data_IF_763772092339
#
_entry.id   IF_763772092339
#
_cell.length_a   1.000
_cell.length_b   1.000
_cell.length_c   1.000
_cell.angle_alpha   90.00
_cell.angle_beta   90.00
_cell.angle_gamma   90.00
#
_symmetry.space_group_name_H-M   'P 1'
#
loop_
_entity.id
_entity.type
_entity.pdbx_description
1 polymer ?
#
# COMPACT_ATOMS: atom_id res chain seq x y z
N UNK A 1 14.25 -20.45 -23.00
CA UNK A 1 12.22 -18.89 -23.32
C UNK A 1 13.58 -17.99 -22.90
N UNK A 2 13.75 -17.27 -24.24
CA UNK A 2 13.72 -15.92 -24.20
C UNK A 2 12.98 -14.91 -23.27
N UNK A 3 13.61 -14.51 -22.45
CA UNK A 3 12.65 -13.55 -21.39
C UNK A 3 12.59 -12.19 -22.11
N UNK A 4 11.43 -11.91 -22.48
CA UNK A 4 11.42 -10.14 -23.08
C UNK A 4 11.62 -9.35 -22.06
N UNK A 5 12.52 -8.18 -22.30
CA UNK A 5 13.31 -7.11 -21.35
C UNK A 5 12.33 -6.58 -20.69
N UNK A 6 10.99 -6.58 -21.12
CA UNK A 6 9.74 -6.16 -20.48
C UNK A 6 9.12 -7.20 -19.48
N UNK A 7 8.61 -8.73 -19.87
CA UNK A 7 8.59 -9.60 -18.84
C UNK A 7 9.72 -9.76 -17.33
N UNK A 8 11.23 -9.37 -17.91
CA UNK A 8 12.29 -9.58 -16.67
C UNK A 8 11.85 -8.28 -15.58
N UNK A 9 11.25 -6.88 -16.53
CA UNK A 9 11.69 -5.51 -15.92
C UNK A 9 10.10 -5.85 -14.84
N UNK A 10 9.25 -6.55 -15.43
CA UNK A 10 7.64 -6.69 -14.58
C UNK A 10 8.18 -7.91 -13.09
N UNK A 11 8.74 -8.95 -13.22
CA UNK A 11 9.31 -10.15 -12.54
C UNK A 11 9.93 -9.41 -11.50
N UNK A 12 11.20 -8.60 -11.86
CA UNK A 12 12.43 -7.70 -10.88
C UNK A 12 11.42 -6.95 -10.20
N UNK A 13 10.18 -6.56 -10.64
CA UNK A 13 9.50 -5.32 -9.11
C UNK A 13 8.12 -6.21 -8.54
N UNK A 14 7.95 -7.30 -8.56
CA UNK A 14 7.07 -8.02 -8.17
C UNK A 14 8.24 -8.95 -7.19
N UNK A 15 9.47 -9.25 -7.48
CA UNK A 15 10.39 -9.82 -6.36
C UNK A 15 10.80 -8.85 -5.33
N UNK A 16 11.14 -7.17 -5.66
CA UNK A 16 11.68 -6.05 -5.14
C UNK A 16 10.51 -6.18 -4.22
N UNK A 17 8.83 -5.80 -4.24
CA UNK A 17 8.09 -5.89 -3.47
C UNK A 17 8.14 -6.63 -2.53
N UNK A 18 8.11 -8.21 -3.11
CA UNK A 18 7.98 -9.20 -2.02
C UNK A 18 8.88 -8.81 -0.90
N UNK A 19 10.09 -8.71 -1.00
CA UNK A 19 11.09 -8.46 -0.57
C UNK A 19 11.17 -7.35 0.45
N UNK A 20 10.58 -6.16 -0.06
CA UNK A 20 10.63 -4.87 0.70
C UNK A 20 9.11 -5.09 1.54
N UNK A 21 8.40 -5.80 1.61
CA UNK A 21 7.39 -6.15 2.62
C UNK A 21 7.29 -7.10 3.50
N UNK A 22 8.48 -8.30 3.30
CA UNK A 22 8.81 -8.97 4.18
C UNK A 22 10.05 -8.22 5.42
N UNK A 23 11.40 -7.12 4.30
CA UNK A 23 12.07 -6.43 5.18
C UNK A 23 10.92 -5.41 6.09
N UNK A 24 10.07 -4.99 5.79
CA UNK A 24 9.02 -4.05 6.64
C UNK A 24 8.38 -4.71 7.56
N UNK A 25 7.91 -5.44 7.41
CA UNK A 25 7.27 -6.61 8.49
C UNK A 25 7.90 -7.20 9.62
N UNK A 26 9.18 -7.54 9.26
CA UNK A 26 10.36 -7.91 10.12
C UNK A 26 11.01 -6.86 10.90
N UNK A 27 11.03 -5.42 10.43
CA UNK A 27 11.52 -4.34 11.27
C UNK A 27 10.85 -3.08 11.27
N UNK A 28 9.93 -3.19 10.61
CA UNK A 28 9.10 -1.77 10.99
C UNK A 28 7.71 -1.85 11.80
N UNK A 29 6.94 -2.73 11.08
CA UNK A 29 6.03 -2.98 11.50
C UNK A 29 5.20 -2.68 13.14
N UNK A 30 5.97 -2.65 13.72
CA UNK A 30 5.88 -2.76 15.47
C UNK A 30 6.12 -1.19 15.75
N UNK A 31 6.70 -0.60 14.96
CA UNK A 31 6.97 0.65 15.49
C UNK A 31 6.20 1.86 15.83
N UNK A 32 6.93 2.64 16.50
CA UNK A 32 5.47 4.20 16.68
C UNK A 32 5.74 4.99 16.17
N UNK A 33 6.64 5.14 15.08
CA UNK A 33 7.33 6.42 14.21
C UNK A 33 6.60 5.90 12.67
N UNK A 34 5.47 6.70 13.16
CA UNK A 34 4.53 6.57 11.88
C UNK A 34 4.83 7.16 10.86
N UNK A 35 5.74 8.49 10.90
CA UNK A 35 5.96 9.28 9.97
C UNK A 35 7.15 8.53 9.09
N UNK A 36 8.11 7.94 9.83
CA UNK A 36 9.00 7.03 9.22
C UNK A 36 8.89 5.98 8.16
N UNK A 37 7.48 5.27 9.18
CA UNK A 37 7.15 4.06 8.64
C UNK A 37 6.34 4.17 7.04
N UNK A 38 5.64 5.86 7.50
CA UNK A 38 5.26 6.43 6.24
C UNK A 38 6.17 6.19 4.91
N UNK A 39 7.33 7.37 5.18
CA UNK A 39 8.02 7.13 4.41
C UNK A 39 8.69 6.06 3.56
N UNK A 40 9.44 5.23 4.62
CA UNK A 40 9.81 3.82 4.29
C UNK A 40 8.75 3.41 3.21
N UNK A 41 7.16 3.01 3.92
CA UNK A 41 6.21 2.34 2.64
C UNK A 41 6.46 2.91 1.41
N UNK A 42 6.18 3.95 1.24
CA UNK A 42 6.34 4.84 -0.17
C UNK A 42 7.80 4.65 -0.58
N UNK A 43 8.77 4.77 -0.13
CA UNK A 43 10.02 4.53 -0.34
C UNK A 43 10.61 3.28 -1.17
N UNK A 44 9.52 2.19 -0.53
CA UNK A 44 10.20 0.41 -1.01
C UNK A 44 9.04 0.28 -1.95
N UNK A 45 7.98 1.46 -2.36
CA UNK A 45 6.84 1.33 -3.94
C UNK A 45 8.04 2.26 -4.69
N UNK A 46 8.77 3.54 -4.27
CA UNK A 46 9.30 4.20 -5.60
C UNK A 46 10.40 3.05 -5.81
N UNK A 47 11.39 2.41 -5.03
CA UNK A 47 12.81 1.47 -5.42
C UNK A 47 12.41 0.26 -5.91
N UNK A 48 11.28 0.21 -5.26
CA UNK A 48 10.69 -1.55 -6.07
C UNK A 48 10.41 -1.49 -7.89
N UNK A 49 9.96 0.51 -8.15
CA UNK A 49 9.81 0.33 -9.88
C UNK A 49 11.40 1.01 -10.39
N UNK A 50 12.33 1.38 -9.77
CA UNK A 50 13.41 2.36 -9.95
C UNK A 50 14.34 1.44 -10.20
N UNK A 51 14.42 -0.07 -9.30
CA UNK A 51 15.57 -1.42 -9.14
C UNK A 51 15.59 -1.85 -10.28
N UNK A 52 14.63 -2.32 -10.96
CA UNK A 52 15.14 -3.08 -12.37
C UNK A 52 15.37 -2.14 -13.98
N UNK A 53 15.57 -0.75 -13.44
CA UNK A 53 16.14 0.36 -14.33
C UNK A 53 17.69 0.33 -14.15
N UNK A 54 17.91 0.06 -12.96
CA UNK A 54 19.51 -0.41 -12.64
C UNK A 54 19.54 -1.25 -13.41
N UNK A 55 21.10 -1.23 -14.52
CA UNK A 55 21.83 -2.41 -14.66
C UNK A 55 22.69 -2.63 -14.01
N UNK A 56 22.13 -3.23 -13.45
CA UNK A 56 23.07 -3.81 -11.81
C UNK A 56 23.06 -5.31 -12.59
N UNK A 57 23.11 -5.71 -13.43
CA UNK A 57 23.66 -6.79 -14.04
C UNK A 57 25.17 -6.65 -14.82
N UNK A 58 25.43 -5.57 -15.57
CA UNK A 58 26.59 -5.17 -16.02
C UNK A 58 27.63 -4.45 -15.02
N UNK A 59 27.25 -4.11 -14.11
CA UNK A 59 27.99 -3.78 -12.52
C UNK A 59 28.35 -4.73 -11.87
N UNK A 60 27.81 -6.02 -11.78
CA UNK A 60 27.81 -7.68 -11.16
C UNK A 60 28.69 -8.02 -12.32
N UNK A 61 29.06 -7.83 -13.81
CA UNK A 61 29.19 -8.87 -14.31
C UNK A 61 30.89 -8.22 -14.63
N UNK A 62 31.23 -6.76 -14.09
CA UNK A 62 32.30 -5.93 -13.73
C UNK A 62 33.28 -6.64 -12.20
N UNK A 63 32.75 -7.42 -11.07
CA UNK A 63 33.05 -7.98 -10.80
C UNK A 63 33.38 -9.79 -10.76
N UNK A 64 34.70 -9.58 -11.33
CA UNK A 64 35.72 -11.10 -11.29
C UNK A 64 35.32 -12.16 -10.15
N UNK A 65 34.96 -11.80 -8.91
CA UNK A 65 34.86 -13.14 -8.01
C UNK A 65 32.88 -13.61 -7.87
N UNK A 66 32.16 -12.68 -8.77
CA UNK A 66 30.86 -13.00 -9.02
C UNK A 66 30.90 -13.74 -10.02
N UNK A 67 31.46 -13.36 -11.08
CA UNK A 67 31.27 -14.08 -12.36
C UNK A 67 31.87 -15.27 -12.12
N UNK A 68 33.08 -15.94 -11.52
CA UNK A 68 33.24 -17.06 -11.49
C UNK A 68 32.43 -17.89 -10.67
N UNK A 69 31.94 -17.01 -9.76
CA UNK A 69 30.36 -18.24 -8.72
C UNK A 69 28.96 -18.62 -9.82
N UNK A 70 29.01 -17.67 -10.96
CA UNK A 70 27.82 -17.72 -11.88
C UNK A 70 28.56 -18.73 -12.44
N UNK A 71 29.48 -18.90 -13.35
CA UNK A 71 29.86 -19.85 -14.46
C UNK A 71 29.90 -20.91 -13.63
N UNK A 72 30.31 -21.52 -12.46
CA UNK A 72 30.44 -22.37 -11.91
C UNK A 72 29.29 -23.34 -11.55
N UNK A 73 28.14 -22.54 -11.45
CA UNK A 73 26.64 -22.73 -11.04
C UNK A 73 26.42 -23.44 -12.29
N UNK A 74 26.43 -22.27 -13.77
CA UNK A 74 25.98 -22.66 -14.90
C UNK A 74 26.38 -24.12 -15.35
N UNK A 75 28.10 -24.35 -15.33
CA UNK A 75 28.26 -25.41 -15.44
C UNK A 75 28.36 -27.21 -15.13
N UNK A 76 27.47 -26.68 -13.82
CA UNK A 76 27.12 -27.69 -12.44
C UNK A 76 25.43 -28.18 -13.06
N UNK A 77 24.77 -26.88 -13.59
CA UNK A 77 23.45 -27.37 -13.64
C UNK A 77 22.65 -27.60 -15.37
N UNK A 78 23.46 -27.31 -16.07
CA UNK A 78 23.04 -27.75 -17.51
C UNK A 78 24.02 -28.46 -18.39
N UNK A 79 23.86 -29.66 -18.31
CA UNK A 79 24.15 -30.78 -19.36
C UNK A 79 23.86 -30.43 -20.84
N UNK A 80 24.73 -29.56 -21.72
CA UNK A 80 24.34 -29.35 -22.95
C UNK A 80 24.05 -31.02 -23.85
N UNK A 81 22.61 -31.31 -23.84
CA UNK A 81 22.52 -32.11 -25.38
C UNK A 81 21.00 -31.44 -25.66
N UNK A 82 21.12 -30.31 -26.77
CA UNK A 82 20.38 -30.30 -27.62
C UNK A 82 20.42 -31.58 -28.42
N UNK A 83 19.20 -31.79 -28.71
CA UNK A 83 18.10 -32.81 -29.54
C UNK A 83 17.55 -32.49 -30.31
N UNK A 84 17.49 -32.11 -31.41
CA UNK A 84 16.45 -31.25 -32.50
C UNK A 84 15.97 -31.93 -32.74
N UNK A 85 14.90 -32.34 -31.81
CA UNK A 85 13.62 -33.18 -32.50
C UNK A 85 12.85 -32.71 -33.75
N UNK A 86 12.12 -33.39 -34.54
CA UNK A 86 11.53 -33.05 -35.68
C UNK A 86 10.19 -32.44 -35.64
N UNK A 87 9.77 -31.16 -36.13
CA UNK A 87 8.76 -30.48 -35.80
C UNK A 87 7.40 -31.11 -36.33
N UNK A 88 6.84 -31.85 -35.34
CA UNK A 88 5.62 -31.90 -35.75
C UNK A 88 4.95 -30.63 -35.60
N UNK A 89 3.71 -30.32 -36.53
CA UNK A 89 2.80 -29.55 -36.58
C UNK A 89 1.35 -29.35 -35.75
N UNK A 90 2.26 -29.13 -34.18
CA UNK A 90 0.94 -29.36 -32.75
C UNK A 90 1.18 -28.48 -33.09
N UNK A 91 0.07 -27.45 -32.43
CA UNK A 91 -0.09 -26.52 -31.82
C UNK A 91 0.81 -25.91 -30.92
N UNK A 92 1.09 -24.60 -31.91
CA UNK A 92 2.43 -23.92 -31.31
C UNK A 92 2.02 -23.38 -29.63
N UNK A 93 2.36 -24.16 -28.40
CA UNK A 93 1.54 -24.07 -27.34
C UNK A 93 2.84 -22.96 -26.44
N UNK A 94 3.93 -22.85 -27.26
CA UNK A 94 4.76 -21.76 -27.04
C UNK A 94 4.81 -20.37 -27.30
N UNK A 95 3.90 -20.25 -27.96
CA UNK A 95 3.24 -18.77 -28.76
C UNK A 95 2.08 -18.60 -28.13
N UNK A 96 1.23 -19.61 -27.86
CA UNK A 96 0.16 -19.42 -26.93
C UNK A 96 -0.30 -18.82 -25.91
N UNK A 97 0.64 -19.72 -24.82
CA UNK A 97 0.44 -19.45 -23.27
C UNK A 97 1.06 -17.50 -23.35
N UNK A 98 1.68 -17.26 -23.67
CA UNK A 98 2.38 -16.29 -23.37
C UNK A 98 1.12 -15.08 -23.62
N UNK A 99 0.52 -15.26 -24.82
CA UNK A 99 -0.39 -14.39 -25.45
C UNK A 99 -2.00 -14.71 -24.68
N UNK A 100 -2.33 -15.91 -23.64
CA UNK A 100 -3.30 -16.13 -23.25
C UNK A 100 -3.27 -15.39 -21.75
N UNK A 101 -2.07 -15.83 -21.30
CA UNK A 101 -1.17 -15.08 -19.97
C UNK A 101 -1.27 -13.11 -20.34
N UNK A 102 -0.78 -13.03 -21.12
CA UNK A 102 -0.99 -11.08 -21.62
C UNK A 102 -2.52 -11.21 -21.53
N UNK A 103 -3.45 -11.39 -22.14
CA UNK A 103 -4.84 -11.30 -22.13
C UNK A 103 -5.10 -11.27 -20.92
N UNK A 104 -5.44 -12.16 -20.16
CA UNK A 104 -5.82 -12.49 -19.17
C UNK A 104 -5.14 -11.02 -17.91
N UNK A 105 -3.54 -11.23 -17.89
CA UNK A 105 -3.68 -9.78 -17.04
C UNK A 105 -3.49 -8.79 -17.27
N UNK A 106 -3.80 -8.05 -18.76
CA UNK A 106 -4.18 -6.89 -19.31
C UNK A 106 -5.88 -6.66 -18.44
N UNK A 107 -6.70 -7.28 -19.03
CA UNK A 107 -7.89 -7.67 -17.90
C UNK A 107 -8.23 -7.78 -17.13
N UNK A 108 -7.15 -8.18 -16.14
CA UNK A 108 -7.15 -7.72 -14.64
C UNK A 108 -6.84 -6.02 -14.49
N UNK A 109 -6.36 -6.05 -15.02
CA UNK A 109 -5.80 -4.45 -15.13
C UNK A 109 -7.08 -3.63 -15.69
N UNK A 110 -7.82 -3.62 -16.49
CA UNK A 110 -8.55 -2.95 -16.91
C UNK A 110 -9.74 -2.84 -15.93
N UNK A 111 -9.83 -4.24 -16.02
CA UNK A 111 -11.22 -4.21 -14.89
C UNK A 111 -10.74 -3.30 -12.99
N UNK A 112 -9.70 -3.71 -13.33
CA UNK A 112 -9.31 -2.97 -11.85
C UNK A 112 -9.07 -1.24 -12.26
N UNK A 113 -8.70 -1.03 -12.76
CA UNK A 113 -8.58 0.46 -13.08
C UNK A 113 -9.84 0.89 -13.16
N UNK A 114 -10.62 0.24 -14.13
CA UNK A 114 -12.18 0.74 -14.15
C UNK A 114 -13.05 0.49 -12.90
N UNK A 115 -12.98 -0.18 -11.76
CA UNK A 115 -13.39 -0.05 -10.47
C UNK A 115 -12.89 0.76 -9.85
N UNK A 116 -11.38 1.40 -10.03
CA UNK A 116 -11.15 2.57 -9.64
C UNK A 116 -11.35 4.16 -9.91
N UNK A 117 -11.42 4.10 -11.72
CA UNK A 117 -12.05 5.43 -11.99
C UNK A 117 -14.03 5.56 -11.55
N UNK A 118 -14.07 4.53 -11.65
CA UNK A 118 -15.79 4.52 -10.98
C UNK A 118 -15.85 4.94 -9.23
N UNK A 119 -14.73 4.91 -8.64
CA UNK A 119 -14.56 4.56 -6.71
C UNK A 119 -14.53 6.53 -7.57
N UNK A 120 -13.32 7.03 -7.66
CA UNK A 120 -13.28 7.89 -8.13
C UNK A 120 -13.98 9.08 -8.47
N UNK A 121 -14.83 8.75 -9.44
CA UNK A 121 -15.63 9.43 -10.06
C UNK A 121 -16.91 9.48 -8.82
N UNK A 122 -16.92 8.59 -8.26
CA UNK A 122 -18.03 8.78 -7.20
C UNK A 122 -17.82 9.62 -6.00
N UNK A 123 -16.51 9.57 -5.63
CA UNK A 123 -16.03 10.81 -4.54
C UNK A 123 -16.14 12.35 -4.71
N UNK A 124 -15.97 12.65 -6.69
CA UNK A 124 -16.11 13.94 -7.05
C UNK A 124 -17.66 13.97 -7.21
N UNK A 125 -18.28 13.39 -7.66
CA UNK A 125 -19.94 12.93 -7.38
C UNK A 125 -20.16 13.78 -6.44
N UNK A 126 -19.82 13.13 -5.17
CA UNK A 126 -19.98 13.61 -4.05
C UNK A 126 -19.93 14.78 -3.41
N UNK A 127 -18.71 15.33 -3.91
CA UNK A 127 -17.87 16.68 -3.54
C UNK A 127 -19.09 17.94 -4.40
N UNK A 128 -20.01 17.48 -5.77
CA UNK A 128 -20.96 18.25 -6.12
C UNK A 128 -21.89 18.52 -5.69
N UNK A 129 -22.47 17.39 -5.59
CA UNK A 129 -23.70 16.81 -4.95
C UNK A 129 -24.16 17.13 -3.54
N UNK A 130 -23.27 17.07 -2.26
CA UNK A 130 -23.42 17.37 -1.09
C UNK A 130 -23.27 18.78 -0.88
N UNK A 131 -24.08 19.74 0.17
CA UNK A 131 -24.21 20.78 0.36
C UNK A 131 -22.52 21.20 1.33
N UNK A 132 -22.00 22.18 1.22
CA UNK A 132 -21.32 23.03 1.94
C UNK A 132 -21.99 23.71 3.34
N UNK A 133 -20.90 23.39 4.22
CA UNK A 133 -20.60 23.61 5.82
C UNK A 133 -19.50 23.76 6.50
N UNK A 134 -19.48 25.00 7.44
CA UNK A 134 -18.39 25.24 8.21
C UNK A 134 -18.72 24.88 9.51
N UNK A 135 -17.84 23.84 10.45
CA UNK A 135 -18.22 23.31 11.24
C UNK A 135 -16.89 23.36 12.15
N UNK A 136 -16.62 23.57 13.17
CA UNK A 136 -15.74 24.15 14.07
C UNK A 136 -14.50 24.76 13.51
N UNK A 137 -14.65 25.41 12.48
CA UNK A 137 -13.55 26.10 11.57
C UNK A 137 -13.25 25.41 10.34
N UNK A 138 -13.60 23.86 10.31
CA UNK A 138 -13.37 23.35 9.12
C UNK A 138 -14.56 23.30 7.80
N UNK A 139 -14.09 23.38 7.08
CA UNK A 139 -14.70 23.05 5.65
C UNK A 139 -15.10 21.86 5.52
N UNK A 140 -16.38 21.27 5.60
CA UNK A 140 -16.87 19.82 5.26
C UNK A 140 -18.13 19.95 3.81
N UNK A 141 -18.70 18.60 3.78
CA UNK A 141 -19.64 18.39 2.94
C UNK A 141 -20.59 17.52 3.73
N UNK A 142 -21.56 17.67 3.57
CA UNK A 142 -23.26 16.86 4.89
C UNK A 142 -23.30 15.88 3.66
N UNK A 143 -22.76 14.59 4.33
CA UNK A 143 -23.36 13.56 3.95
C UNK A 143 -25.23 13.27 4.60
N UNK A 144 -25.81 12.90 3.18
CA UNK A 144 -27.59 12.72 3.92
C UNK A 144 -28.04 11.70 4.51
N UNK A 145 -26.82 10.41 4.60
CA UNK A 145 -27.23 9.22 5.50
C UNK A 145 -26.26 7.79 5.20
N UNK A 146 -25.58 6.96 5.89
CA UNK A 146 -25.21 5.50 6.05
C UNK A 146 -23.79 5.55 5.59
N UNK A 147 -22.93 6.80 4.77
CA UNK A 147 -21.72 6.16 4.95
C UNK A 147 -21.25 7.17 6.32
N UNK A 148 -19.83 6.38 7.12
CA UNK A 148 -19.18 7.11 8.31
C UNK A 148 -18.08 8.15 7.35
N UNK A 149 -17.93 8.98 8.73
CA UNK A 149 -16.87 10.21 7.87
C UNK A 149 -15.94 9.66 7.25
N UNK A 150 -15.83 10.67 6.12
CA UNK A 150 -14.44 10.25 5.25
C UNK A 150 -13.60 11.60 5.10
N UNK A 151 -12.24 11.32 4.15
CA UNK A 151 -11.85 12.60 3.67
C UNK A 151 -11.17 11.83 2.21
N UNK A 152 -10.92 13.09 1.51
CA UNK A 152 -10.57 12.98 0.22
C UNK A 152 -9.50 14.06 0.05
N UNK A 153 -8.80 14.67 0.05
CA UNK A 153 -7.81 15.73 -0.22
C UNK A 153 -7.67 16.83 0.92
N UNK A 154 -8.24 17.71 0.42
CA UNK A 154 -8.64 18.76 1.68
C UNK A 154 -10.68 18.54 1.40
N UNK A 155 -11.11 17.45 0.67
CA UNK A 155 -12.51 17.67 1.25
C UNK A 155 -12.90 16.63 2.36
N UNK A 156 -14.03 16.88 3.28
CA UNK A 156 -13.82 16.59 4.59
C UNK A 156 -16.06 16.09 4.26
N UNK A 157 -16.02 14.92 4.78
CA UNK A 157 -17.42 14.82 4.26
C UNK A 157 -17.85 13.74 5.66
N UNK A 158 -19.07 14.31 6.44
CA UNK A 158 -19.39 14.10 7.58
C UNK A 158 -20.73 13.86 7.37
N UNK A 159 -21.38 13.37 8.20
CA UNK A 159 -22.99 13.45 8.81
C UNK A 159 -23.21 13.76 10.18
N UNK A 160 -23.54 15.23 10.66
CA UNK A 160 -23.37 15.98 11.80
C UNK A 160 -24.18 15.19 12.92
N UNK A 161 -25.93 15.17 11.87
CA UNK A 161 -26.32 14.48 12.88
C UNK A 161 -26.93 13.42 13.50
N UNK A 162 -25.45 12.71 13.45
CA UNK A 162 -25.75 10.84 13.70
C UNK A 162 -24.60 11.20 15.00
N UNK A 163 -23.96 12.40 15.91
CA UNK A 163 -22.79 12.43 16.50
C UNK A 163 -22.68 13.66 17.37
N UNK A 164 -22.64 13.34 18.75
CA UNK A 164 -22.54 14.78 19.60
C UNK A 164 -21.51 15.50 19.56
N UNK A 165 -21.62 16.92 19.50
CA UNK A 165 -20.87 17.86 19.74
C UNK A 165 -18.95 17.76 19.52
N UNK A 166 -18.94 16.49 21.32
CA UNK A 166 -17.74 16.02 21.35
C UNK A 166 -16.91 15.00 20.09
N UNK A 167 -17.85 13.87 19.82
CA UNK A 167 -17.60 13.60 18.96
C UNK A 167 -17.32 13.84 17.33
N UNK A 168 -17.82 14.96 17.19
CA UNK A 168 -18.08 15.57 16.10
C UNK A 168 -16.55 16.41 15.71
N UNK A 169 -15.87 17.02 17.06
CA UNK A 169 -14.69 17.51 17.39
C UNK A 169 -13.68 16.38 17.12
N UNK A 170 -13.59 15.22 17.36
CA UNK A 170 -13.26 13.84 17.61
C UNK A 170 -12.56 13.43 15.67
N UNK A 171 -13.84 13.58 15.26
CA UNK A 171 -13.91 13.08 13.93
C UNK A 171 -13.40 14.23 12.90
N UNK A 172 -13.81 15.50 13.41
CA UNK A 172 -12.81 16.41 12.10
C UNK A 172 -11.27 16.60 12.74
N UNK A 173 -10.76 16.50 13.81
CA UNK A 173 -9.52 16.45 13.97
C UNK A 173 -8.77 15.45 13.06
N UNK A 174 -9.43 14.02 13.27
CA UNK A 174 -9.23 12.66 12.40
C UNK A 174 -9.16 13.05 11.46
N UNK A 175 -10.13 13.46 10.22
CA UNK A 175 -10.47 13.69 8.86
C UNK A 175 -9.47 14.94 8.50
N UNK A 176 -8.76 15.82 9.21
CA UNK A 176 -8.42 17.38 8.94
C UNK A 176 -6.87 17.00 8.77
N UNK A 177 -6.77 15.73 9.95
CA UNK A 177 -5.01 15.36 9.79
C UNK A 177 -5.29 14.29 8.26
N UNK A 178 -6.16 13.77 8.05
CA UNK A 178 -5.87 12.96 6.80
C UNK A 178 -5.57 14.48 4.97
N UNK A 179 -6.28 14.81 6.00
CA UNK A 179 -6.29 15.98 4.38
C UNK A 179 -5.06 17.19 4.42
N UNK A 180 -4.84 17.66 5.69
CA UNK A 180 -3.63 18.09 5.41
C UNK A 180 -2.08 17.87 5.17
N UNK A 181 -2.19 16.48 5.57
CA UNK A 181 -0.87 15.29 5.26
C UNK A 181 -0.82 14.61 3.88
N UNK A 182 -1.97 14.59 3.15
CA UNK A 182 -2.00 14.29 2.08
C UNK A 182 -2.17 12.98 1.94
N UNK A 183 -2.84 12.09 2.74
CA UNK A 183 -2.91 11.36 2.66
C UNK A 183 -3.59 10.12 1.92
N UNK A 184 -4.63 11.01 1.06
CA UNK A 184 -5.32 10.49 -0.13
C UNK A 184 -3.87 10.12 -1.27
N UNK A 185 -2.89 10.60 -1.50
CA UNK A 185 -2.19 11.02 -2.25
C UNK A 185 -1.14 9.02 -1.86
N UNK A 186 -1.15 9.04 -1.06
CA UNK A 186 -0.39 7.60 -0.41
C UNK A 186 -1.58 6.35 -1.26
N UNK A 187 -3.11 6.81 -0.39
CA UNK A 187 -4.04 5.87 -1.10
C UNK A 187 -3.92 5.45 -2.73
N UNK A 188 -3.74 6.69 -3.34
CA UNK A 188 -3.77 6.63 -4.52
C UNK A 188 -2.44 6.06 -4.96
N UNK A 189 -1.56 6.14 -4.60
CA UNK A 189 -0.07 5.85 -5.30
C UNK A 189 -0.25 4.02 -4.98
N UNK A 190 -0.63 3.47 -3.81
CA UNK A 190 -0.98 2.33 -3.48
C UNK A 190 -1.84 1.26 -4.39
N UNK A 191 -3.10 1.81 -4.45
CA UNK A 191 -4.20 1.87 -5.58
C UNK A 191 -3.22 1.03 -7.16
N UNK A 192 -3.06 2.42 -7.36
CA UNK A 192 -2.35 2.32 -9.07
C UNK A 192 -1.13 0.84 -8.89
N UNK A 193 -0.54 1.48 -7.92
CA UNK A 193 0.61 -0.01 -7.75
C UNK A 193 -0.18 -1.99 -7.60
N UNK A 194 -1.12 -1.62 -6.79
CA UNK A 194 -2.02 -2.86 -6.84
C UNK A 194 -2.53 -3.14 -8.17
N UNK A 195 -3.12 -2.44 -9.22
CA UNK A 195 -3.75 -2.39 -10.41
C UNK A 195 -2.55 -2.74 -11.65
N UNK A 196 -1.51 -2.54 -11.16
CA UNK A 196 -0.32 -2.87 -11.98
C UNK A 196 -0.21 -4.44 -11.72
N UNK A 197 0.26 -4.13 -10.56
CA UNK A 197 1.15 -5.43 -9.58
C UNK A 197 -0.46 -6.66 -8.89
N UNK A 198 -1.55 -6.67 -9.83
CA UNK A 198 -2.88 -7.26 -9.29
C UNK A 198 -2.71 -8.76 -8.44
N UNK A 199 -2.14 -9.51 -9.41
CA UNK A 199 -1.56 -10.94 -8.81
C UNK A 199 -0.73 -10.75 -8.16
N UNK A 200 0.13 -9.95 -7.29
CA UNK A 200 0.91 -10.12 -6.75
C UNK A 200 -0.09 -10.07 -5.16
N UNK A 201 0.21 -10.56 -4.11
CA UNK A 201 -0.60 -10.81 -2.80
C UNK A 201 0.47 -9.48 -1.56
N UNK A 202 1.73 -9.15 -2.24
CA UNK A 202 2.54 -8.75 -1.52
C UNK A 202 2.02 -7.29 -1.80
N UNK A 203 2.13 -7.08 -3.00
CA UNK A 203 1.15 -4.96 -2.89
C UNK A 203 -0.14 -4.86 -2.32
N UNK A 204 -0.65 -6.15 -2.12
CA UNK A 204 -2.16 -6.06 -1.09
C UNK A 204 -1.66 -5.37 0.13
N UNK A 205 -1.11 -6.60 0.32
CA UNK A 205 -0.47 -6.38 2.47
C UNK A 205 0.24 -5.13 2.43
N UNK A 206 1.18 -4.96 1.31
CA UNK A 206 1.80 -3.34 1.52
C UNK A 206 0.74 -2.39 1.11
N UNK A 207 -0.64 -2.49 0.80
CA UNK A 207 -1.84 -1.26 0.58
C UNK A 207 -2.15 -1.17 1.64
N UNK A 208 -2.19 -2.61 2.50
CA UNK A 208 -3.17 -2.77 3.38
C UNK A 208 -1.67 -1.46 5.13
N UNK A 209 -0.68 -2.11 4.94
CA UNK A 209 0.10 -1.06 6.05
C UNK A 209 -0.03 0.18 5.48
N UNK A 210 0.43 0.55 4.37
CA UNK A 210 0.25 1.78 4.07
C UNK A 210 -1.00 2.59 4.89
N UNK A 211 -2.39 1.77 4.43
CA UNK A 211 -3.19 2.10 5.21
C UNK A 211 -3.56 2.46 6.68
N UNK A 212 -3.39 1.58 7.26
CA UNK A 212 -2.98 1.19 9.03
C UNK A 212 -2.49 2.03 9.07
N UNK A 213 -1.13 2.43 8.09
CA UNK A 213 -0.14 3.66 8.98
C UNK A 213 -1.25 4.89 8.73
N UNK A 214 -1.59 5.07 8.31
CA UNK A 214 -1.92 6.79 8.03
C UNK A 214 -3.23 6.34 9.34
N UNK A 215 -4.31 5.79 9.26
CA UNK A 215 -5.27 5.75 10.46
C UNK A 215 -4.61 6.23 12.07
N UNK A 216 -3.26 4.96 11.47
CA UNK A 216 -2.11 5.34 13.31
C UNK A 216 -1.88 6.55 13.47
N UNK A 217 -1.25 7.76 12.25
CA UNK A 217 -1.13 8.66 12.32
C UNK A 217 -2.44 10.25 12.75
N UNK A 218 -3.35 9.83 12.08
CA UNK A 218 -4.82 10.51 12.57
C UNK A 218 -5.09 10.13 13.66
N UNK A 219 -5.09 8.51 14.53
CA UNK A 219 -5.47 9.07 15.63
C UNK A 219 -4.43 9.32 16.66
N UNK A 220 -3.13 9.29 16.25
CA UNK A 220 -1.97 9.54 17.11
C UNK A 220 -2.51 11.37 17.45
N UNK A 221 -2.93 12.10 16.17
CA UNK A 221 -2.99 13.09 16.43
C UNK A 221 -4.90 13.89 17.02
N UNK A 222 -5.18 12.84 17.11
CA UNK A 222 -6.34 13.33 18.26
C UNK A 222 -6.36 12.90 19.08
N UNK A 223 -5.29 12.10 19.71
CA UNK A 223 -4.84 12.07 21.27
C UNK A 223 -4.01 13.37 21.79
N UNK A 224 -3.08 13.55 20.74
CA UNK A 224 -2.10 14.88 20.66
C UNK A 224 -3.07 15.98 20.93
N UNK A 225 -4.19 16.11 20.82
CA UNK A 225 -5.13 17.40 20.88
C UNK A 225 -5.97 17.59 22.35
N UNK A 226 -5.70 16.96 22.62
CA UNK A 226 -5.92 16.73 24.42
C UNK A 226 -7.46 15.77 24.54
N UNK A 227 -8.28 14.91 23.45
CA UNK A 227 -9.05 13.71 23.82
C UNK A 227 -8.96 13.00 24.84
N UNK A 228 -9.88 12.73 25.39
CA UNK A 228 -9.99 11.27 26.38
C UNK A 228 -9.27 9.95 25.61
N UNK A 229 -8.69 9.11 25.72
CA UNK A 229 -8.17 8.26 24.99
C UNK A 229 -9.38 7.19 25.10
N UNK A 230 -10.04 6.78 26.10
CA UNK A 230 -10.92 5.99 26.48
C UNK A 230 -12.44 6.32 25.60
N UNK A 231 -12.47 7.50 25.85
CA UNK A 231 -13.81 8.10 24.85
C UNK A 231 -13.83 7.69 23.46
N UNK A 232 -12.87 8.43 22.96
CA UNK A 232 -12.60 8.24 21.10
C UNK A 232 -12.16 6.37 20.75
N UNK A 233 -11.64 5.76 21.91
CA UNK A 233 -12.53 4.25 21.26
C UNK A 233 -12.89 3.70 21.44
N UNK A 234 -14.17 4.07 22.64
CA UNK A 234 -15.39 3.62 22.29
C UNK A 234 -16.40 4.44 21.07
N UNK A 235 -15.73 5.71 21.21
CA UNK A 235 -16.59 6.45 19.80
C UNK A 235 -16.00 5.42 18.52
N UNK A 236 -15.13 5.09 18.49
CA UNK A 236 -14.38 4.30 17.16
C UNK A 236 -15.15 2.83 16.89
N UNK A 237 -15.43 1.94 18.33
CA UNK A 237 -15.90 1.12 18.12
C UNK A 237 -17.65 1.08 17.78
N UNK A 238 -18.30 2.05 17.96
CA UNK A 238 -19.52 2.44 17.89
C UNK A 238 -19.99 2.88 16.46
N UNK A 239 -18.65 3.94 15.19
CA UNK A 239 -18.50 3.93 14.49
C UNK A 239 -18.46 3.00 13.12
N UNK A 240 -17.67 1.38 13.88
CA UNK A 240 -17.25 0.32 13.37
C UNK A 240 -18.97 -0.55 13.99
N UNK A 241 -19.46 -0.44 14.47
CA UNK A 241 -20.96 -1.25 14.90
C UNK A 241 -21.87 -0.52 13.86
N UNK A 242 -22.58 0.66 13.49
CA UNK A 242 -22.95 1.14 12.63
C UNK A 242 -22.78 0.56 11.20
N UNK A 243 -21.48 0.71 11.13
CA UNK A 243 -20.78 0.14 9.55
C UNK A 243 -21.49 -1.62 9.65
N UNK A 244 -21.37 -2.04 10.38
CA UNK A 244 -21.60 -3.67 10.70
C UNK A 244 -22.90 -3.89 10.20
N UNK A 245 -23.76 -3.34 11.08
CA UNK A 245 -25.38 -3.48 11.03
C UNK A 245 -25.51 -2.88 9.51
N UNK A 246 -25.41 -2.01 9.36
CA UNK A 246 -25.58 -1.66 7.37
C UNK A 246 -25.17 -3.03 6.37
N UNK A 247 -24.39 -3.54 6.63
CA UNK A 247 -23.33 -4.65 5.75
C UNK A 247 -23.08 -5.75 6.83
N UNK A 248 -23.86 -7.30 6.10
CA UNK A 248 -23.40 -8.12 6.59
C UNK A 248 -22.21 -9.14 6.36
N UNK A 249 -21.50 -8.42 5.53
CA UNK A 249 -20.41 -8.92 4.81
C UNK A 249 -19.03 -8.68 6.11
N UNK A 250 -19.07 -7.83 7.16
CA UNK A 250 -18.62 -7.08 7.79
C UNK A 250 -17.64 -7.14 8.73
N UNK A 251 -17.92 -8.88 9.09
CA UNK A 251 -16.41 -9.66 10.42
C UNK A 251 -15.12 -9.37 10.38
N UNK A 252 -14.87 -9.41 8.68
CA UNK A 252 -13.17 -9.06 8.17
C UNK A 252 -13.15 -7.48 8.95
N UNK A 253 -13.75 -6.80 8.94
CA UNK A 253 -13.31 -5.22 9.32
C UNK A 253 -13.01 -5.36 10.79
N UNK A 254 -13.11 -6.29 11.84
CA UNK A 254 -12.75 -5.68 13.15
C UNK A 254 -11.39 -5.82 13.50
N UNK A 255 -10.73 -6.08 12.72
CA UNK A 255 -9.00 -6.47 12.69
C UNK A 255 -8.37 -5.13 12.36
N UNK A 256 -8.46 -3.97 11.60
CA UNK A 256 -8.13 -3.27 11.20
C UNK A 256 -8.25 -2.07 12.79
N UNK A 257 -9.63 -2.24 13.49
CA UNK A 257 -9.93 -1.60 14.33
C UNK A 257 -9.08 -1.79 15.57
N UNK A 258 -8.82 -3.36 15.70
CA UNK A 258 -8.25 -3.88 16.83
C UNK A 258 -6.81 -3.17 17.09
N UNK A 259 -6.69 -3.22 15.70
CA UNK A 259 -4.94 -2.68 15.32
C UNK A 259 -4.79 -1.15 15.81
N UNK A 260 -5.59 -0.78 15.45
CA UNK A 260 -5.42 1.18 15.39
C UNK A 260 -5.67 0.90 17.48
N UNK A 261 -6.98 0.23 17.87
CA UNK A 261 -7.06 0.40 19.78
C UNK A 261 -5.77 -0.03 20.19
N UNK A 262 -4.49 -1.11 19.67
CA UNK A 262 -3.97 -1.70 19.88
C UNK A 262 -2.46 -0.68 19.96
N UNK A 263 -2.52 0.42 18.77
CA UNK A 263 -1.37 1.47 18.64
C UNK A 263 -1.62 1.97 19.35
N UNK A 264 -2.41 2.82 19.57
CA UNK A 264 -3.02 4.18 20.35
C UNK A 264 -2.51 3.71 21.99
N UNK A 265 -2.79 2.44 22.46
CA UNK A 265 -2.35 2.01 23.44
C UNK A 265 -0.65 1.51 23.55
N UNK A 266 0.02 1.64 22.91
CA UNK A 266 0.99 1.32 22.94
C UNK A 266 2.14 2.28 23.62
N UNK A 267 3.30 2.02 24.21
CA UNK A 267 4.61 2.92 24.66
C UNK A 267 5.22 3.15 23.71
N UNK A 268 5.68 4.20 23.44
CA UNK A 268 6.66 4.83 22.32
C UNK A 268 7.27 4.10 22.10
N UNK A 269 8.22 3.76 21.04
CA UNK A 269 9.64 3.51 20.79
C UNK A 269 10.37 3.74 20.87
N UNK A 270 11.49 3.32 21.58
CA UNK A 270 12.62 4.24 22.19
C UNK A 270 13.26 5.28 20.67
N UNK A 271 13.85 6.37 20.95
CA UNK A 271 14.71 6.57 19.79
C UNK A 271 15.70 6.67 19.05
N UNK A 272 16.69 5.44 20.03
CA UNK A 272 17.43 4.62 19.30
C UNK A 272 16.90 3.58 17.98
N UNK A 273 15.55 3.43 18.33
CA UNK A 273 14.67 2.85 17.07
C UNK A 273 14.77 3.37 15.71
N UNK A 274 15.29 4.68 15.83
CA UNK A 274 15.16 5.40 14.65
C UNK A 274 16.23 4.87 13.78
N UNK A 275 17.57 5.17 14.30
CA UNK A 275 18.81 4.65 13.54
C UNK A 275 18.59 3.53 12.34
N UNK A 276 17.72 2.87 12.86
CA UNK A 276 17.49 1.19 11.82
C UNK A 276 16.72 1.92 10.34
N UNK A 277 16.12 3.00 10.60
CA UNK A 277 15.48 3.73 9.37
C UNK A 277 16.46 4.48 8.33
N UNK A 278 17.52 5.12 9.01
CA UNK A 278 18.74 5.72 8.26
C UNK A 278 19.18 4.61 7.83
N UNK A 279 19.51 3.70 8.71
CA UNK A 279 20.81 1.99 8.46
C UNK A 279 19.55 1.58 6.95
N UNK A 280 18.72 1.63 6.86
CA UNK A 280 17.99 1.05 5.92
C UNK A 280 18.29 1.52 4.64
N UNK A 281 17.87 2.73 4.42
CA UNK A 281 18.33 4.08 3.27
C UNK A 281 20.04 3.87 2.90
N UNK A 282 20.67 3.92 3.86
CA UNK A 282 22.14 4.28 3.61
C UNK A 282 22.62 2.23 3.02
N UNK A 283 21.99 1.46 3.77
CA UNK A 283 21.99 0.19 2.86
C UNK A 283 21.61 -0.06 1.67
N UNK A 284 20.99 1.07 0.63
CA UNK A 284 19.91 0.79 -0.63
C UNK A 284 20.94 2.09 -1.25
N UNK A 285 21.96 2.52 -0.58
CA UNK A 285 22.43 3.55 -1.39
C UNK A 285 24.02 3.12 -1.47
N UNK A 286 24.84 2.01 -0.48
CA UNK A 286 25.76 2.00 -1.03
C UNK A 286 26.04 0.75 -1.08
N UNK A 287 26.63 0.50 -2.88
CA UNK A 287 26.96 -0.88 -3.10
C UNK A 287 28.13 -1.13 -2.28
N UNK A 288 27.96 -1.88 -1.60
CA UNK A 288 29.18 -2.70 -0.67
C UNK A 288 30.33 -2.46 -1.25
N UNK A 289 31.71 -2.08 -1.14
CA UNK A 289 32.84 -1.91 -0.94
C UNK A 289 33.35 -3.35 -1.05
#
# INVERSE_FOLDING_TARGET
IDMTPELAYFLKINVAIALFYAFYRLFFHKDTFFHWRRTALLCFFGISLLYPLLNIQEWIKEQEPMVAMADLYATIILPEQIIEAPQETTANWQELIPQILGFIYWTGVLLLALRFLIQLGSIIRLHFLCPKSTIQGSRVHILKKGTGPFSFFHWIFIHPESHTESEISEIITHEETHARQYHSADVLVSEIMCTFCWFNPFVWLMKREVRGNLEYMADHRVLETGHDSKSYQYHLLGLAHHKAAANLSNSFNVLPLKNRIKMMNKRRTKEIGRTKYLLSLIHISEPTR
#
